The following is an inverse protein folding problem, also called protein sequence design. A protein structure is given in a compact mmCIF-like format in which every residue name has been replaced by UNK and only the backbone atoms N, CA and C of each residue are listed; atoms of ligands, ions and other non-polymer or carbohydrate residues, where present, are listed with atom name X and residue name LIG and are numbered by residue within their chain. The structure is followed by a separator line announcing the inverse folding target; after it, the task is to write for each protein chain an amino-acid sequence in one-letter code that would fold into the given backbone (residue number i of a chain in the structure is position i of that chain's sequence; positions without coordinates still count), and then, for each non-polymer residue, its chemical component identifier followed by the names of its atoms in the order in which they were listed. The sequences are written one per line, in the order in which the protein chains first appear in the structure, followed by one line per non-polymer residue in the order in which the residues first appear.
data_IF_066841347270
#
_entry.id   IF_066841347270
#
_cell.length_a   1.000
_cell.length_b   1.000
_cell.length_c   1.000
_cell.angle_alpha   90.00
_cell.angle_beta   90.00
_cell.angle_gamma   90.00
#
_symmetry.space_group_name_H-M   'P 1'
#
loop_
_entity.id
_entity.type
_entity.pdbx_description
1 polymer ?
#
# COMPACT_ATOMS: atom_id res chain seq x y z
N UNK A 1 -8.83 -21.89 6.84
CA UNK A 1 -9.49 -23.08 6.20
C UNK A 1 -11.00 -22.33 5.26
N UNK A 2 -11.51 -20.94 5.74
CA UNK A 2 -12.81 -20.62 5.35
C UNK A 2 -12.34 -19.63 4.16
N UNK A 3 -11.44 -19.25 4.26
CA UNK A 3 -10.87 -18.05 3.13
C UNK A 3 -9.81 -18.38 2.29
N UNK A 4 -9.48 -19.73 2.10
CA UNK A 4 -8.20 -20.05 1.30
C UNK A 4 -9.98 -21.21 0.50
N UNK A 5 -10.82 -21.80 0.59
CA UNK A 5 -12.14 -22.28 0.27
C UNK A 5 -12.68 -21.03 -0.71
N UNK A 6 -12.92 -20.20 -0.15
CA UNK A 6 -13.75 -18.98 -0.92
C UNK A 6 -12.77 -18.36 -2.18
N UNK A 7 -11.41 -18.20 -2.30
CA UNK A 7 -10.94 -17.67 -2.98
C UNK A 7 -10.54 -18.82 -4.22
N UNK A 8 -10.70 -19.93 -3.78
CA UNK A 8 -10.54 -21.34 -4.98
C UNK A 8 -11.68 -21.39 -5.52
N UNK A 9 -13.08 -21.44 -4.79
CA UNK A 9 -14.23 -21.16 -5.38
C UNK A 9 -14.42 -19.91 -6.19
N UNK A 10 -13.62 -18.84 -6.32
CA UNK A 10 -13.69 -17.82 -7.05
C UNK A 10 -13.07 -17.98 -8.14
N UNK A 11 -11.94 -18.60 -7.84
CA UNK A 11 -11.28 -19.18 -8.99
C UNK A 11 -10.86 -20.01 -10.09
N UNK A 12 -12.13 -20.98 -9.48
CA UNK A 12 -12.67 -21.93 -10.12
C UNK A 12 -14.31 -21.28 -10.99
N UNK A 13 -14.43 -20.78 -10.37
CA UNK A 13 -15.59 -19.77 -11.07
C UNK A 13 -15.65 -18.99 -12.51
N UNK A 14 -14.27 -18.25 -11.78
CA UNK A 14 -13.45 -17.13 -13.06
C UNK A 14 -13.45 -18.22 -14.22
N UNK A 15 -12.62 -19.38 -14.09
CA UNK A 15 -12.12 -19.80 -15.18
C UNK A 15 -12.52 -20.46 -15.99
N UNK A 16 -14.15 -21.11 -14.90
CA UNK A 16 -14.89 -21.59 -16.48
C UNK A 16 -15.62 -20.70 -16.79
N UNK A 17 -15.98 -19.44 -16.29
CA UNK A 17 -16.51 -17.86 -17.11
C UNK A 17 -15.82 -17.96 -18.08
N UNK A 18 -14.10 -17.88 -18.14
CA UNK A 18 -13.32 -17.31 -19.16
C UNK A 18 -13.31 -17.87 -20.49
N UNK A 19 -13.33 -19.73 -19.98
CA UNK A 19 -13.69 -20.38 -21.12
C UNK A 19 -14.78 -20.20 -22.36
N UNK A 20 -15.99 -20.04 -21.74
CA UNK A 20 -17.37 -19.47 -22.08
C UNK A 20 -17.55 -17.99 -22.74
N UNK A 21 -16.05 -17.03 -22.73
CA UNK A 21 -16.08 -15.70 -23.08
C UNK A 21 -15.45 -15.74 -24.73
N UNK A 22 -16.97 -15.24 -25.36
CA UNK A 22 -16.84 -15.11 -27.19
C UNK A 22 -15.73 -14.94 -27.30
N UNK A 23 -15.53 -14.95 -29.56
CA UNK A 23 -14.33 -14.74 -29.32
C UNK A 23 -14.54 -13.14 -30.16
N UNK A 24 -15.22 -12.64 -29.50
CA UNK A 24 -15.40 -10.70 -29.80
C UNK A 24 -14.72 -10.54 -28.75
N UNK A 25 -14.79 -10.50 -27.15
CA UNK A 25 -13.70 -10.30 -26.40
C UNK A 25 -11.92 -10.98 -26.47
N UNK A 26 -11.51 -11.74 -27.18
CA UNK A 26 -10.90 -12.10 -27.66
C UNK A 26 -9.66 -11.25 -28.19
N UNK A 27 -10.37 -10.13 -29.20
CA UNK A 27 -9.91 -9.86 -29.84
C UNK A 27 -8.73 -8.23 -29.41
N UNK A 28 -8.99 -8.12 -28.10
CA UNK A 28 -8.40 -6.81 -27.28
C UNK A 28 -7.72 -7.15 -26.23
N UNK A 29 -7.78 -8.61 -25.94
CA UNK A 29 -7.17 -8.74 -24.91
C UNK A 29 -6.57 -10.36 -24.69
N UNK A 30 -5.28 -11.17 -24.42
CA UNK A 30 -5.17 -12.39 -24.83
C UNK A 30 -5.79 -13.24 -23.60
N UNK A 31 -6.41 -14.73 -23.56
CA UNK A 31 -6.94 -15.22 -22.14
C UNK A 31 -6.27 -15.28 -21.22
N UNK A 32 -5.17 -15.25 -21.31
CA UNK A 32 -4.54 -15.09 -20.14
C UNK A 32 -4.26 -13.57 -19.30
N UNK A 33 -4.48 -12.84 -20.18
CA UNK A 33 -4.69 -11.59 -19.49
C UNK A 33 -6.23 -11.31 -18.69
N UNK A 34 -6.94 -11.57 -19.64
CA UNK A 34 -8.39 -11.94 -19.19
C UNK A 34 -8.93 -12.69 -17.43
N UNK A 35 -8.17 -13.84 -17.84
CA UNK A 35 -7.67 -14.55 -16.14
C UNK A 35 -7.27 -13.88 -15.47
N UNK A 36 -5.72 -12.78 -15.67
CA UNK A 36 -5.20 -12.79 -14.85
C UNK A 36 -6.17 -11.20 -14.04
N UNK A 37 -6.77 -10.49 -14.86
CA UNK A 37 -7.63 -9.42 -14.43
C UNK A 37 -8.43 -10.08 -13.79
N UNK A 38 -9.63 -10.72 -13.81
CA UNK A 38 -10.71 -11.19 -13.33
C UNK A 38 -9.77 -11.92 -11.82
N UNK A 39 -8.90 -12.70 -11.87
CA UNK A 39 -8.10 -13.14 -10.38
C UNK A 39 -8.08 -11.86 -9.22
N UNK A 40 -7.32 -10.81 -10.25
CA UNK A 40 -6.87 -9.68 -9.50
C UNK A 40 -8.19 -9.35 -8.87
N UNK A 41 -9.20 -8.88 -9.43
CA UNK A 41 -10.32 -7.99 -9.19
C UNK A 41 -11.26 -9.18 -7.90
N UNK A 42 -11.05 -10.48 -7.82
CA UNK A 42 -11.54 -11.31 -7.54
C UNK A 42 -10.76 -11.52 -5.71
N UNK A 43 -10.20 -11.53 -6.30
CA UNK A 43 -9.07 -11.09 -4.74
C UNK A 43 -9.18 -10.30 -4.29
N UNK A 44 -9.31 -8.63 -4.91
CA UNK A 44 -9.54 -7.33 -4.63
C UNK A 44 -10.88 -7.56 -3.72
N UNK A 45 -12.05 -8.29 -4.42
CA UNK A 45 -13.58 -8.34 -3.30
C UNK A 45 -13.29 -8.92 -2.62
N UNK A 46 -12.56 -10.29 -2.11
CA UNK A 46 -12.38 -10.72 -0.88
C UNK A 46 -11.75 -10.24 0.29
N UNK A 47 -10.50 -9.36 -0.41
CA UNK A 47 -9.56 -8.68 0.77
C UNK A 47 -10.85 -7.61 1.34
N UNK A 48 -11.85 -6.96 0.33
CA UNK A 48 -12.09 -5.98 0.64
C UNK A 48 -13.41 -6.44 1.81
N UNK A 49 -14.19 -7.44 1.35
CA UNK A 49 -14.85 -8.09 1.97
C UNK A 49 -14.49 -8.66 3.64
N UNK A 50 -13.44 -9.02 3.66
CA UNK A 50 -12.70 -9.28 5.18
C UNK A 50 -12.21 -7.91 5.53
N UNK A 51 -11.90 -6.68 4.97
CA UNK A 51 -11.57 -6.13 5.93
C UNK A 51 -13.12 -5.22 6.04
N UNK A 52 -14.36 -4.91 5.40
CA UNK A 52 -15.56 -4.63 5.79
C UNK A 52 -15.81 -5.33 7.21
N UNK A 53 -16.16 -6.66 6.93
CA UNK A 53 -16.17 -7.41 8.40
C UNK A 53 -15.27 -6.78 9.82
N UNK A 54 -13.85 -6.71 9.35
CA UNK A 54 -12.95 -6.06 10.04
C UNK A 54 -13.27 -5.14 10.89
N UNK A 55 -13.91 -3.96 10.06
CA UNK A 55 -13.81 -2.68 9.99
C UNK A 55 -15.52 -2.90 11.47
N UNK A 56 -16.38 -3.43 10.82
CA UNK A 56 -17.86 -3.76 11.40
C UNK A 56 -17.58 -3.71 13.06
N UNK A 57 -17.06 -5.22 12.94
CA UNK A 57 -16.63 -6.12 14.37
C UNK A 57 -15.71 -5.43 14.87
N UNK A 58 -14.87 -4.32 14.41
CA UNK A 58 -13.71 -3.73 15.65
C UNK A 58 -14.79 -2.58 16.34
N UNK A 59 -15.75 -2.01 15.42
CA UNK A 59 -16.80 -0.88 16.20
C UNK A 59 -17.51 -1.35 16.58
N UNK A 60 -17.87 -2.16 16.76
CA UNK A 60 -19.12 -3.19 17.88
C UNK A 60 -18.49 -3.66 19.29
N UNK A 61 -17.02 -3.95 19.07
CA UNK A 61 -16.06 -4.30 19.80
C UNK A 61 -15.80 -3.07 21.22
N UNK A 62 -15.52 -1.60 19.62
CA UNK A 62 -15.05 -0.47 20.71
C UNK A 62 -16.29 -0.17 21.58
N UNK A 63 -17.46 -0.72 21.26
CA UNK A 63 -19.13 0.17 21.26
C UNK A 63 -19.33 -0.56 22.75
N UNK A 64 -19.21 -2.28 22.62
CA UNK A 64 -19.39 -2.78 23.97
C UNK A 64 -18.27 -2.76 24.95
N UNK A 65 -16.76 -2.70 24.69
CA UNK A 65 -16.05 -2.17 25.65
C UNK A 65 -16.44 -1.07 26.18
N UNK A 66 -16.57 0.26 25.82
CA UNK A 66 -17.02 1.54 26.17
C UNK A 66 -18.24 1.33 26.91
N UNK A 67 -19.29 1.03 26.66
CA UNK A 67 -20.34 -0.06 27.78
C UNK A 67 -19.86 -0.44 29.20
N UNK A 68 -18.99 -1.26 29.26
CA UNK A 68 -18.63 -2.26 30.49
C UNK A 68 -17.73 -1.29 30.72
N UNK A 69 -16.55 0.01 30.21
CA UNK A 69 -16.11 0.72 31.09
C UNK A 69 -16.52 1.03 31.62
N UNK A 70 -17.64 1.83 30.73
CA UNK A 70 -18.41 3.05 31.75
C UNK A 70 -19.64 2.60 32.56
N UNK A 71 -20.03 1.49 33.05
CA UNK A 71 -20.55 0.61 33.82
C UNK A 71 -19.62 0.40 35.18
N UNK A 72 -18.52 0.38 34.82
CA UNK A 72 -17.09 0.51 36.05
C UNK A 72 -16.34 1.40 36.49
N UNK A 73 -16.18 2.16 36.01
CA UNK A 73 -15.67 3.53 36.37
C UNK A 73 -16.43 4.79 36.04
N UNK A 74 -17.87 4.99 35.58
CA UNK A 74 -18.18 6.12 35.36
C UNK A 74 -17.93 6.96 34.93
N UNK A 75 -17.85 8.05 35.49
CA UNK A 75 -16.63 9.70 34.33
C UNK A 75 -15.58 9.84 34.60
N UNK A 76 -14.65 8.73 34.97
CA UNK A 76 -12.96 8.27 35.19
C UNK A 76 -13.16 7.62 33.62
N UNK A 77 -14.08 7.34 33.06
CA UNK A 77 -13.66 6.74 31.78
C UNK A 77 -13.37 8.38 30.54
N UNK A 78 -14.39 8.91 30.87
CA UNK A 78 -13.67 10.40 29.85
C UNK A 78 -12.72 11.09 29.80
N UNK A 79 -12.09 10.91 31.40
CA UNK A 79 -10.53 11.35 31.32
C UNK A 79 -9.75 10.38 30.20
N UNK A 80 -9.86 9.08 30.48
CA UNK A 80 -9.26 8.03 29.39
C UNK A 80 -9.46 8.41 28.04
N UNK A 81 -10.70 8.64 27.49
CA UNK A 81 -11.09 8.94 26.28
C UNK A 81 -10.07 10.12 25.59
N UNK A 82 -10.44 11.19 26.97
CA UNK A 82 -9.41 12.89 26.85
C UNK A 82 -7.91 12.34 26.16
N UNK A 83 -7.12 11.24 27.21
CA UNK A 83 -6.06 11.65 26.82
C UNK A 83 -5.69 10.77 25.45
N UNK A 84 -6.63 9.31 25.13
CA UNK A 84 -6.53 8.71 23.90
C UNK A 84 -7.08 9.68 22.60
N UNK A 85 -8.02 10.63 22.78
CA UNK A 85 -8.17 11.73 21.65
C UNK A 85 -6.89 12.57 20.92
N UNK A 86 -6.09 12.88 22.48
CA UNK A 86 -5.10 13.96 22.53
C UNK A 86 -4.13 12.76 21.92
N UNK A 87 -3.35 11.70 22.39
CA UNK A 87 -2.51 10.58 21.21
C UNK A 87 -2.58 10.61 20.22
N UNK A 88 -4.05 10.23 19.68
CA UNK A 88 -4.08 9.97 18.08
C UNK A 88 -3.84 11.34 17.78
N UNK A 89 -4.35 12.29 18.09
CA UNK A 89 -3.86 13.58 17.09
C UNK A 89 -2.36 13.51 17.03
N UNK A 90 -1.71 13.88 18.48
CA UNK A 90 -0.17 13.63 18.52
C UNK A 90 0.35 12.51 17.30
N UNK A 91 -0.26 11.74 17.02
CA UNK A 91 0.19 10.48 16.15
C UNK A 91 -0.16 10.82 14.70
N UNK A 92 -1.07 11.17 14.72
CA UNK A 92 -1.24 12.27 13.02
C UNK A 92 -0.50 12.76 12.75
N UNK A 93 -0.24 13.98 13.77
CA UNK A 93 0.78 15.08 13.40
C UNK A 93 1.68 14.87 13.10
N UNK A 94 2.48 13.68 13.85
CA UNK A 94 3.88 13.03 13.73
C UNK A 94 4.16 12.63 12.67
N UNK A 95 2.65 11.42 12.18
CA UNK A 95 2.91 10.52 11.20
C UNK A 95 2.94 11.04 9.51
N UNK A 96 1.86 12.55 9.90
CA UNK A 96 2.01 13.73 8.37
C UNK A 96 3.39 13.81 8.39
N UNK A 97 4.14 14.92 9.42
CA UNK A 97 5.38 15.01 9.65
C UNK A 97 6.60 14.42 8.79
N UNK A 98 6.48 12.91 9.26
CA UNK A 98 7.33 11.80 8.92
C UNK A 98 7.11 11.73 7.49
N UNK A 99 5.58 11.39 7.11
CA UNK A 99 5.61 11.27 5.62
C UNK A 99 6.24 12.43 4.69
N UNK A 100 6.14 13.74 5.28
CA UNK A 100 6.36 14.62 4.32
C UNK A 100 8.48 14.82 4.16
N UNK A 101 8.62 14.07 4.96
CA UNK A 101 10.26 13.99 5.30
C UNK A 101 10.23 12.84 4.52
N UNK A 102 9.88 11.84 4.54
CA UNK A 102 10.17 10.61 3.48
C UNK A 102 9.91 11.12 2.53
N UNK A 103 8.57 11.74 1.64
CA UNK A 103 8.57 12.36 0.48
C UNK A 103 9.83 12.99 -0.47
N UNK A 104 10.21 13.93 1.01
CA UNK A 104 11.32 15.05 0.48
C UNK A 104 12.57 13.76 0.22
N UNK A 105 12.73 13.08 1.18
CA UNK A 105 13.52 12.11 0.93
C UNK A 105 13.70 11.09 -0.20
N UNK A 106 12.77 10.86 -0.65
CA UNK A 106 12.40 9.99 -1.50
C UNK A 106 12.99 10.88 -2.94
N UNK A 107 12.81 11.78 -3.41
CA UNK A 107 12.68 13.04 -4.45
C UNK A 107 14.53 13.40 -4.15
N UNK A 108 14.85 13.52 -3.31
CA UNK A 108 16.39 13.50 -2.78
C UNK A 108 17.11 12.23 -3.73
N UNK A 109 16.78 10.87 -3.21
CA UNK A 109 17.31 9.89 -3.95
C UNK A 109 16.83 9.21 -5.06
N UNK A 110 15.54 9.71 -5.54
CA UNK A 110 15.27 9.52 -7.04
C UNK A 110 16.51 10.26 -8.33
N UNK A 111 16.51 11.57 -7.61
CA UNK A 111 17.69 12.66 -8.30
C UNK A 111 19.28 12.29 -8.51
N UNK A 112 19.82 11.90 -6.96
CA UNK A 112 21.18 10.71 -7.03
C UNK A 112 21.00 9.83 -7.75
N UNK A 113 19.92 8.35 -8.01
CA UNK A 113 19.65 7.62 -8.83
C UNK A 113 19.97 7.56 -9.85
N UNK A 114 19.26 8.66 -10.71
CA UNK A 114 19.10 9.44 -12.01
C UNK A 114 20.53 9.75 -12.17
N UNK A 115 20.93 10.93 -11.93
CA UNK A 115 22.35 11.15 -12.03
C UNK A 115 23.63 10.61 -12.04
N UNK A 116 23.74 9.46 -11.19
CA UNK A 116 24.43 8.00 -11.32
C UNK A 116 24.40 7.57 -12.48
N UNK A 117 22.80 6.92 -12.93
CA UNK A 117 22.42 6.38 -14.33
C UNK A 117 22.95 7.10 -15.65
N UNK A 118 22.52 8.38 -15.58
CA UNK A 118 23.61 9.44 -16.52
C UNK A 118 25.17 9.19 -16.75
N UNK A 119 25.38 9.37 -15.53
CA UNK A 119 27.23 8.88 -15.69
C UNK A 119 27.70 7.57 -16.09
N UNK A 120 26.80 6.62 -15.60
CA UNK A 120 26.83 5.21 -16.27
C UNK A 120 26.90 4.86 -17.78
N UNK A 121 25.94 6.04 -18.29
CA UNK A 121 25.26 5.56 -19.18
C UNK A 121 26.69 5.90 -20.55
N UNK A 122 27.29 7.32 -19.89
CA UNK A 122 28.46 7.88 -20.51
C UNK A 122 29.93 7.77 -20.22
N UNK A 123 30.38 6.17 -18.93
CA UNK A 123 31.39 6.12 -18.30
C UNK A 123 32.69 6.08 -19.21
N UNK A 124 32.72 5.56 -20.84
CA UNK A 124 33.88 5.89 -21.49
C UNK A 124 34.24 6.99 -21.63
N UNK A 125 33.61 8.18 -22.17
CA UNK A 125 34.20 9.60 -21.70
C UNK A 125 34.37 9.97 -20.42
N UNK A 126 33.80 9.64 -19.73
CA UNK A 126 34.20 9.91 -18.38
C UNK A 126 35.52 9.46 -17.97
N UNK A 127 36.06 8.53 -18.36
CA UNK A 127 37.11 7.87 -18.07
C UNK A 127 38.42 8.30 -18.70
N UNK A 128 38.04 8.92 -20.55
CA UNK A 128 38.87 9.70 -21.60
C UNK A 128 39.82 10.88 -20.93
N UNK A 129 38.99 11.33 -20.32
CA UNK A 129 38.99 12.61 -19.47
C UNK A 129 39.26 12.86 -18.08
N UNK A 130 39.45 11.99 -17.56
CA UNK A 130 39.86 11.42 -16.03
C UNK A 130 38.92 12.66 -14.99
N UNK A 131 37.31 12.91 -15.29
CA UNK A 131 36.63 13.81 -14.84
C UNK A 131 35.55 12.89 -13.69
N UNK A 132 36.01 12.16 -13.43
CA UNK A 132 35.68 10.90 -12.14
C UNK A 132 35.47 11.08 -11.22
N UNK A 133 36.43 12.16 -10.64
CA UNK A 133 36.57 13.00 -9.32
C UNK A 133 35.76 14.09 -9.24
N UNK A 134 35.95 15.16 -10.26
CA UNK A 134 34.65 16.08 -10.19
C UNK A 134 33.22 15.84 -10.69
N UNK A 135 32.85 14.78 -11.17
CA UNK A 135 31.31 14.22 -10.96
C UNK A 135 31.23 13.89 -9.19
N UNK A 136 32.17 12.56 -9.20
CA UNK A 136 32.03 12.20 -7.61
C UNK A 136 31.43 13.76 -6.53
N UNK A 137 32.05 14.65 -6.69
CA UNK A 137 31.97 15.67 -6.00
C UNK A 137 30.40 16.21 -6.21
N UNK A 138 30.11 16.33 -6.99
CA UNK A 138 28.75 17.34 -7.59
C UNK A 138 27.61 16.14 -7.23
N UNK A 139 27.67 14.71 -7.31
CA UNK A 139 26.79 14.19 -6.87
C UNK A 139 26.47 14.07 -5.35
N UNK A 140 27.84 13.47 -4.98
CA UNK A 140 27.90 14.03 -3.04
C UNK A 140 26.96 15.49 -2.57
N UNK A 141 27.03 16.36 -3.62
CA UNK A 141 26.32 17.35 -3.06
C UNK A 141 25.47 17.92 -3.10
N UNK A 142 24.19 16.36 -3.93
CA UNK A 142 23.12 16.35 -4.08
C UNK A 142 22.10 15.86 -2.73
#
# INVERSE_FOLDING_TARGET
GLGVNWRTAIMSAIYKKTLRISSSARKSRSFGEIVNLMAVDAQRFIDTSLALHATWTLLLTIIGCMYFLWNILGVATLAGLAVLVILITVNVAVSSRVRSLHLRQMKHKDERVKSVSEVLSGIKVLKMYAWEQSFKKSILKI
#
